data_IF_561631216214
#
_entry.id   IF_561631216214
#
_cell.length_a   1.000
_cell.length_b   1.000
_cell.length_c   1.000
_cell.angle_alpha   90.00
_cell.angle_beta   90.00
_cell.angle_gamma   90.00
#
_symmetry.space_group_name_H-M   'P 1'
#
loop_
_entity.id
_entity.type
_entity.pdbx_description
1 polymer ?
#
# COMPACT_ATOMS: atom_id res chain seq x y z
N UNK A 1 3.17 27.99 -4.02
CA UNK A 1 3.45 29.55 -3.91
C UNK A 1 4.44 29.64 -5.43
N UNK A 2 4.13 30.80 -5.79
CA UNK A 2 4.31 31.28 -6.98
C UNK A 2 5.37 32.89 -6.98
N UNK A 3 6.28 33.52 -7.19
CA UNK A 3 6.69 34.83 -7.23
C UNK A 3 6.95 35.15 -8.82
N UNK A 4 7.20 36.45 -8.83
CA UNK A 4 7.26 36.76 -10.37
C UNK A 4 7.71 38.60 -10.20
N UNK A 5 8.79 38.79 -10.65
CA UNK A 5 9.24 39.85 -10.68
C UNK A 5 9.62 40.36 -11.76
N UNK A 6 9.89 41.55 -12.47
CA UNK A 6 9.62 42.45 -13.24
C UNK A 6 11.17 43.19 -12.91
N UNK A 7 12.41 43.42 -13.81
CA UNK A 7 13.72 43.85 -13.93
C UNK A 7 13.44 45.11 -14.74
N UNK A 8 13.33 46.19 -14.54
CA UNK A 8 13.09 47.37 -16.09
C UNK A 8 11.95 47.03 -16.77
N UNK A 9 12.07 47.52 -17.57
CA UNK A 9 10.74 46.80 -19.25
C UNK A 9 10.61 45.72 -19.67
N UNK A 10 12.09 45.17 -19.66
CA UNK A 10 12.66 44.11 -20.66
C UNK A 10 12.90 43.02 -20.06
N UNK A 11 12.76 42.73 -18.25
CA UNK A 11 13.42 41.39 -18.21
C UNK A 11 11.86 41.13 -16.82
N UNK A 12 11.90 39.21 -17.20
CA UNK A 12 10.85 39.18 -16.07
C UNK A 12 11.53 37.66 -15.59
N UNK A 13 11.30 38.13 -14.19
CA UNK A 13 12.21 35.87 -13.62
C UNK A 13 10.84 35.58 -12.72
N UNK A 14 10.17 34.77 -12.98
CA UNK A 14 9.56 34.01 -12.59
C UNK A 14 9.81 32.69 -11.61
N UNK A 15 9.52 32.59 -10.57
CA UNK A 15 10.03 31.16 -9.34
C UNK A 15 8.57 30.53 -8.98
N UNK A 16 8.19 29.38 -9.38
CA UNK A 16 6.98 28.89 -8.95
C UNK A 16 7.74 27.45 -7.81
N UNK A 17 7.01 27.28 -7.28
CA UNK A 17 7.76 25.94 -6.15
C UNK A 17 5.70 25.19 -6.14
N UNK A 18 5.89 24.08 -6.29
CA UNK A 18 4.64 23.57 -6.28
C UNK A 18 5.54 21.98 -5.52
N UNK A 19 4.45 21.56 -4.62
CA UNK A 19 4.47 20.37 -3.95
C UNK A 19 3.34 20.01 -2.74
N UNK A 20 3.16 18.69 -3.08
CA UNK A 20 2.04 18.54 -2.22
C UNK A 20 2.14 16.92 -1.57
N UNK A 21 2.36 16.25 -0.76
CA UNK A 21 2.85 15.52 0.15
C UNK A 21 1.01 13.95 -0.17
N UNK A 22 1.27 13.06 -0.16
CA UNK A 22 0.05 12.43 -0.58
C UNK A 22 0.23 11.25 0.06
N UNK A 23 -0.24 10.50 0.90
CA UNK A 23 -0.06 9.48 0.93
C UNK A 23 -1.76 8.36 1.03
N UNK A 24 -1.65 7.03 -0.04
CA UNK A 24 -3.25 6.79 0.17
C UNK A 24 -2.69 4.91 -0.09
N UNK A 25 -3.53 4.22 1.05
CA UNK A 25 -3.59 3.14 0.79
C UNK A 25 -3.94 2.62 -0.87
N UNK A 26 -2.86 1.34 -1.21
CA UNK A 26 -2.83 1.18 -2.65
C UNK A 26 -3.89 -0.70 -2.42
N UNK A 27 -4.70 -0.76 -3.12
CA UNK A 27 -5.42 -2.09 -3.59
C UNK A 27 -4.43 -3.02 -4.48
N UNK A 28 -4.30 -4.16 -4.12
CA UNK A 28 -4.00 -5.42 -4.57
C UNK A 28 -5.30 -5.77 -5.78
N UNK A 29 -5.35 -6.64 -6.96
CA UNK A 29 -6.65 -7.41 -7.24
C UNK A 29 -6.26 -9.05 -6.16
N UNK A 30 -7.13 -9.07 -6.22
CA UNK A 30 -7.68 -10.60 -5.35
C UNK A 30 -8.25 -11.29 -6.73
N UNK A 31 -8.42 -13.24 -5.76
CA UNK A 31 -9.25 -14.15 -6.68
C UNK A 31 -10.68 -13.44 -6.94
N UNK A 32 -10.89 -13.81 -8.05
CA UNK A 32 -12.31 -14.13 -8.85
C UNK A 32 -13.21 -14.41 -7.44
N UNK A 33 -13.33 -16.16 -6.98
CA UNK A 33 -13.92 -16.29 -5.98
C UNK A 33 -13.74 -15.31 -4.16
N UNK A 34 -12.91 -14.59 -4.35
CA UNK A 34 -12.95 -13.68 -3.43
C UNK A 34 -13.65 -12.64 -3.48
N UNK A 35 -14.22 -12.27 -5.44
CA UNK A 35 -14.72 -11.10 -4.65
C UNK A 35 -15.68 -11.38 -5.24
N UNK A 36 -16.59 -12.82 -5.76
CA UNK A 36 -17.38 -13.48 -5.66
C UNK A 36 -18.14 -13.57 -4.00
N UNK A 37 -17.14 -14.09 -3.19
CA UNK A 37 -18.16 -14.18 -1.94
C UNK A 37 -18.00 -13.12 -1.03
N UNK A 38 -17.55 -11.97 -1.52
CA UNK A 38 -17.68 -10.59 -1.29
C UNK A 38 -18.51 -9.99 -2.07
N UNK A 39 -19.24 -10.15 -3.11
CA UNK A 39 -20.24 -9.39 -3.67
C UNK A 39 -19.77 -8.25 -3.69
N UNK A 40 -18.31 -8.15 -4.12
CA UNK A 40 -18.02 -6.61 -4.33
C UNK A 40 -16.26 -6.74 -5.20
N UNK A 41 -16.28 -6.39 -6.18
CA UNK A 41 -15.20 -6.20 -7.00
C UNK A 41 -14.06 -5.00 -6.34
N UNK A 42 -14.60 -4.38 -5.81
CA UNK A 42 -13.61 -3.62 -5.01
C UNK A 42 -13.06 -4.20 -3.48
N UNK A 43 -12.66 -5.44 -3.25
CA UNK A 43 -12.63 -5.59 -1.99
C UNK A 43 -11.04 -5.82 -2.26
N UNK A 44 -10.11 -5.67 -0.86
CA UNK A 44 -9.22 -5.21 -1.29
C UNK A 44 -8.60 -6.03 0.29
N UNK A 45 -7.69 -7.22 0.12
CA UNK A 45 -7.45 -7.45 1.03
C UNK A 45 -6.17 -7.50 1.98
N UNK A 46 -5.31 -6.14 1.53
CA UNK A 46 -3.97 -5.54 2.25
C UNK A 46 -4.30 -4.50 3.67
N UNK A 47 -6.06 -4.83 4.06
CA UNK A 47 -6.53 -3.70 4.90
C UNK A 47 -7.09 -4.31 5.97
N UNK A 48 -6.78 -3.79 7.44
CA UNK A 48 -8.15 -4.30 8.61
C UNK A 48 -7.94 -3.20 9.16
N UNK A 49 -8.73 -3.99 10.56
CA UNK A 49 -8.87 -2.87 11.49
C UNK A 49 -7.46 -2.80 13.04
N UNK A 50 -7.44 -1.95 12.91
CA UNK A 50 -6.20 -1.65 14.48
C UNK A 50 -6.74 -0.53 15.41
N UNK A 51 -6.96 -0.86 16.64
CA UNK A 51 -7.50 -0.35 17.42
C UNK A 51 -8.35 0.78 17.27
N UNK A 52 -9.42 -0.17 16.72
CA UNK A 52 -10.96 0.40 16.11
C UNK A 52 -10.63 1.72 14.55
N UNK A 53 -9.40 1.76 14.31
CA UNK A 53 -8.82 2.50 12.95
C UNK A 53 -8.78 1.45 11.91
N UNK A 54 -9.25 1.82 10.51
CA UNK A 54 -8.45 1.39 9.30
C UNK A 54 -7.00 1.57 9.32
N UNK A 55 -6.44 0.16 8.73
CA UNK A 55 -4.97 0.46 8.34
C UNK A 55 -4.35 -0.09 7.02
N UNK A 56 -4.43 0.23 6.16
CA UNK A 56 -3.77 -0.93 5.23
C UNK A 56 -1.92 -1.06 5.41
N UNK A 57 -2.10 -2.16 4.95
CA UNK A 57 -0.72 -2.48 5.01
C UNK A 57 0.20 -2.28 3.71
N UNK A 58 -0.56 -1.99 2.13
CA UNK A 58 0.04 -1.46 1.41
C UNK A 58 -0.35 -0.21 0.69
N UNK A 59 0.64 1.11 1.26
CA UNK A 59 0.42 2.28 1.56
C UNK A 59 1.34 3.16 0.36
N UNK A 60 1.10 3.79 -0.63
CA UNK A 60 1.82 4.64 -1.10
C UNK A 60 1.97 6.05 -0.49
N UNK A 61 3.57 6.86 -0.48
CA UNK A 61 3.80 7.61 -0.39
C UNK A 61 4.48 8.45 -1.19
N UNK A 62 4.00 9.77 -1.79
CA UNK A 62 4.25 10.60 -2.47
C UNK A 62 5.00 11.74 -2.34
N UNK A 63 6.08 12.55 -1.94
CA UNK A 63 6.41 13.75 -2.31
C UNK A 63 7.33 14.20 -2.69
N UNK A 64 7.20 14.78 -3.64
CA UNK A 64 8.01 15.24 -5.07
C UNK A 64 8.07 16.84 -5.60
N UNK A 65 8.27 17.51 -4.36
CA UNK A 65 8.32 19.07 -4.79
C UNK A 65 9.01 19.18 -5.89
N UNK A 66 8.44 20.30 -6.94
CA UNK A 66 8.79 20.62 -7.84
C UNK A 66 8.92 22.23 -8.00
N UNK A 67 10.12 22.66 -8.24
CA UNK A 67 11.07 23.95 -8.32
C UNK A 67 11.03 25.18 -10.02
N UNK A 68 10.39 25.75 -10.26
CA UNK A 68 10.28 25.91 -11.99
C UNK A 68 10.90 27.37 -11.72
N UNK A 69 11.86 27.63 -12.54
CA UNK A 69 12.21 28.83 -13.00
C UNK A 69 11.79 29.32 -14.14
N UNK A 70 11.12 30.74 -14.51
CA UNK A 70 11.32 31.30 -15.83
C UNK A 70 11.36 32.27 -16.23
N UNK A 71 12.71 32.68 -16.96
CA UNK A 71 13.22 34.07 -17.49
C UNK A 71 12.46 34.72 -19.03
N UNK A 72 11.82 35.60 -18.89
CA UNK A 72 12.03 36.03 -20.54
C UNK A 72 12.56 37.62 -20.10
N UNK A 73 12.64 37.65 -21.53
CA UNK A 73 13.73 38.89 -22.05
C UNK A 73 13.40 39.45 -22.85
N UNK A 74 12.70 40.46 -23.28
CA UNK A 74 11.90 41.23 -24.57
C UNK A 74 13.61 41.79 -25.06
N UNK A 75 13.95 40.93 -26.36
CA UNK A 75 15.30 41.96 -27.01
C UNK A 75 14.86 42.80 -27.84
N UNK A 76 13.67 42.83 -28.43
CA UNK A 76 13.18 43.90 -29.36
C UNK A 76 11.77 43.63 -29.15
N UNK A 77 11.47 44.56 -30.06
CA UNK A 77 9.43 44.69 -30.23
C UNK A 77 8.73 43.52 -30.89
N UNK A 78 10.27 42.54 -31.63
CA UNK A 78 9.78 41.52 -32.46
C UNK A 78 10.61 40.14 -32.19
N UNK A 79 11.13 40.43 -31.46
CA UNK A 79 11.98 39.15 -30.94
C UNK A 79 12.18 39.02 -29.16
N UNK A 80 11.65 37.98 -28.65
CA UNK A 80 11.75 37.09 -27.42
C UNK A 80 12.28 36.32 -27.08
N UNK A 81 13.04 36.14 -25.99
CA UNK A 81 13.87 34.69 -25.23
C UNK A 81 13.17 34.24 -24.04
N UNK A 82 12.84 33.20 -24.22
CA UNK A 82 12.16 32.39 -23.12
C UNK A 82 12.78 31.38 -22.51
N UNK A 83 13.45 31.24 -21.17
CA UNK A 83 14.19 30.16 -20.85
C UNK A 83 13.17 29.43 -19.19
N UNK A 84 13.30 28.53 -19.93
CA UNK A 84 12.60 27.24 -18.71
C UNK A 84 13.02 26.91 -17.90
N UNK A 85 13.15 26.61 -16.74
CA UNK A 85 14.27 25.25 -15.90
C UNK A 85 13.25 24.63 -14.62
N UNK A 86 13.11 23.46 -14.70
CA UNK A 86 12.48 22.43 -13.77
C UNK A 86 13.38 21.95 -12.59
N UNK A 87 13.01 21.55 -11.52
CA UNK A 87 14.35 20.80 -10.52
C UNK A 87 13.28 20.17 -10.05
N UNK A 88 12.97 18.54 -10.06
CA UNK A 88 12.01 17.56 -9.40
C UNK A 88 12.89 16.61 -8.45
N UNK A 89 12.65 17.04 -7.16
CA UNK A 89 13.38 15.94 -6.16
C UNK A 89 12.37 15.49 -5.14
N UNK A 90 13.16 14.59 -4.28
CA UNK A 90 11.82 13.91 -3.32
C UNK A 90 11.65 12.63 -3.16
N UNK A 91 10.82 11.77 -2.68
CA UNK A 91 10.46 10.58 -2.43
C UNK A 91 9.47 10.19 -3.28
N UNK A 92 9.36 8.82 -3.79
CA UNK A 92 8.19 7.85 -4.04
C UNK A 92 8.32 6.39 -3.64
N UNK A 93 7.20 6.39 -2.27
CA UNK A 93 7.92 5.03 -1.72
C UNK A 93 6.67 4.63 -1.68
N UNK A 94 6.50 2.77 -1.21
CA UNK A 94 5.19 2.19 -0.75
C UNK A 94 5.56 1.36 0.35
N UNK A 95 4.95 0.59 0.84
CA UNK A 95 4.77 -0.45 1.93
C UNK A 95 3.69 -1.69 1.24
N UNK A 96 4.66 -2.88 1.71
CA UNK A 96 3.66 -3.97 1.51
C UNK A 96 4.41 -5.66 2.54
N UNK A 97 3.33 -6.44 2.50
CA UNK A 97 3.53 -6.97 3.55
C UNK A 97 4.22 -7.85 3.21
N UNK A 98 5.40 -7.99 4.00
CA UNK A 98 6.44 -9.85 3.73
C UNK A 98 6.42 -10.17 4.99
N UNK A 99 6.63 -12.03 4.91
CA UNK A 99 7.00 -12.70 5.82
C UNK A 99 7.72 -13.30 5.68
N UNK A 100 8.18 -14.67 6.29
CA UNK A 100 9.09 -15.75 6.56
C UNK A 100 8.83 -16.58 6.91
N UNK A 101 8.80 -17.62 6.66
CA UNK A 101 8.56 -19.18 7.28
C UNK A 101 7.00 -19.39 7.41
N UNK A 102 6.13 -18.44 7.36
CA UNK A 102 4.73 -18.53 7.70
C UNK A 102 3.76 -18.60 6.08
N UNK A 103 2.62 -18.68 6.28
CA UNK A 103 1.23 -19.12 5.30
C UNK A 103 1.32 -17.31 4.69
N UNK A 104 1.32 -17.11 3.50
CA UNK A 104 0.75 -15.85 3.05
C UNK A 104 -0.33 -15.19 3.95
N UNK A 105 -0.10 -13.89 4.72
CA UNK A 105 -0.94 -13.74 6.34
C UNK A 105 -2.15 -13.03 5.38
N UNK A 106 -2.38 -12.60 3.82
CA UNK A 106 -3.69 -12.08 3.37
C UNK A 106 -4.71 -13.05 3.61
N UNK A 107 -5.77 -12.39 3.74
CA UNK A 107 -7.33 -13.67 4.34
C UNK A 107 -7.89 -13.70 2.52
N UNK A 108 -7.20 -13.40 1.50
CA UNK A 108 -7.56 -14.27 -0.08
C UNK A 108 -6.38 -15.06 0.00
N UNK A 109 -5.73 -15.61 0.63
CA UNK A 109 -4.45 -16.82 0.56
C UNK A 109 -5.42 -17.99 0.00
N UNK A 110 -5.04 -18.71 -1.34
CA UNK A 110 -6.18 -19.35 -1.92
C UNK A 110 -6.33 -20.90 -0.50
N UNK A 111 -5.46 -21.38 0.55
CA UNK A 111 -5.96 -22.20 1.17
C UNK A 111 -6.91 -22.10 2.18
N UNK A 112 -7.10 -20.55 2.28
CA UNK A 112 -8.27 -20.17 3.07
C UNK A 112 -9.78 -19.73 2.32
N UNK A 113 -9.81 -20.37 1.04
CA UNK A 113 -10.84 -20.05 0.17
C UNK A 113 -11.41 -21.51 0.13
N UNK A 114 -13.13 -21.23 -0.09
CA UNK A 114 -13.99 -22.80 -0.26
C UNK A 114 -13.37 -23.61 -1.01
N UNK A 115 -12.67 -23.41 -2.58
CA UNK A 115 -12.60 -23.85 -3.27
C UNK A 115 -11.61 -24.62 -3.10
N UNK A 116 -10.32 -24.62 -2.35
CA UNK A 116 -9.49 -25.34 -1.63
C UNK A 116 -9.91 -26.46 -0.75
N UNK A 117 -10.72 -26.11 0.02
CA UNK A 117 -11.74 -27.33 1.01
C UNK A 117 -12.11 -28.60 0.23
N UNK A 118 -12.88 -27.76 -0.70
CA UNK A 118 -13.45 -28.40 -1.63
C UNK A 118 -12.44 -29.61 -2.37
N UNK A 119 -11.56 -28.89 -3.11
CA UNK A 119 -10.55 -29.85 -3.91
C UNK A 119 -9.68 -31.09 -2.76
N UNK A 120 -9.89 -30.48 -1.48
CA UNK A 120 -9.27 -32.22 -0.67
C UNK A 120 -10.94 -32.81 -0.05
N UNK A 121 -11.67 -32.98 -1.20
CA UNK A 121 -13.03 -33.32 -0.86
C UNK A 121 -13.53 -33.21 0.94
N UNK A 122 -13.25 -31.85 1.49
CA UNK A 122 -13.91 -31.61 2.71
C UNK A 122 -14.97 -30.42 2.46
N UNK A 123 -15.87 -30.96 1.78
CA UNK A 123 -17.70 -30.20 1.38
C UNK A 123 -17.93 -29.56 2.55
N UNK A 124 -18.02 -29.94 3.82
CA UNK A 124 -18.50 -29.01 4.45
C UNK A 124 -17.45 -28.23 5.40
N UNK A 125 -16.13 -28.72 5.39
CA UNK A 125 -15.40 -27.52 5.56
C UNK A 125 -15.52 -26.01 4.02
N UNK A 126 -15.87 -26.22 2.91
CA UNK A 126 -16.27 -25.63 1.98
C UNK A 126 -17.31 -24.32 2.14
N UNK A 127 -18.23 -25.27 2.72
CA UNK A 127 -19.64 -24.94 2.87
C UNK A 127 -19.79 -24.04 4.08
N UNK A 128 -18.96 -24.67 5.15
CA UNK A 128 -18.67 -23.08 6.38
C UNK A 128 -17.85 -21.79 6.38
N UNK A 129 -16.87 -22.54 5.23
CA UNK A 129 -15.49 -21.42 4.74
C UNK A 129 -16.69 -20.24 4.01
N UNK A 130 -17.51 -20.62 3.18
CA UNK A 130 -18.29 -19.82 2.04
C UNK A 130 -18.91 -18.96 3.08
N UNK A 131 -20.08 -19.83 3.72
CA UNK A 131 -20.72 -19.00 4.71
C UNK A 131 -19.96 -17.92 5.55
N UNK A 132 -18.56 -18.24 6.61
CA UNK A 132 -17.67 -17.19 7.45
C UNK A 132 -17.45 -16.24 6.12
N UNK A 133 -16.82 -16.47 5.01
CA UNK A 133 -16.72 -15.67 4.60
C UNK A 133 -17.98 -14.59 3.75
N UNK A 134 -18.89 -14.84 3.08
CA UNK A 134 -20.52 -14.15 2.98
C UNK A 134 -20.48 -13.50 4.42
N UNK A 135 -20.40 -13.76 5.54
CA UNK A 135 -21.41 -13.00 6.26
C UNK A 135 -20.42 -11.86 7.25
N UNK A 136 -18.86 -12.10 6.53
CA UNK A 136 -17.68 -11.52 7.20
C UNK A 136 -17.70 -12.16 8.78
N UNK A 137 -17.71 -12.91 9.11
CA UNK A 137 -17.79 -13.38 10.47
C UNK A 137 -16.02 -13.67 11.29
N UNK A 138 -16.38 -12.70 12.03
CA UNK A 138 -14.95 -12.20 12.96
C UNK A 138 -14.02 -11.73 11.89
N UNK A 139 -14.22 -10.65 10.97
CA UNK A 139 -13.63 -9.90 10.33
C UNK A 139 -12.72 -10.86 9.09
N UNK A 140 -12.88 -12.23 8.81
CA UNK A 140 -12.30 -12.50 7.90
C UNK A 140 -11.75 -12.09 6.75
N UNK A 141 -12.56 -11.48 6.42
CA UNK A 141 -12.14 -10.97 5.10
C UNK A 141 -10.97 -9.68 5.18
N UNK A 142 -10.75 -9.22 6.43
CA UNK A 142 -9.77 -8.24 6.52
C UNK A 142 -8.47 -8.49 6.97
N UNK A 143 -7.64 -8.06 7.04
CA UNK A 143 -6.10 -8.75 7.59
C UNK A 143 -6.11 -8.21 9.22
N UNK A 144 -5.86 -9.64 9.51
CA UNK A 144 -5.25 -9.45 10.94
C UNK A 144 -4.35 -9.25 11.64
N UNK A 145 -4.30 -7.48 12.07
CA UNK A 145 -3.47 -6.77 12.89
C UNK A 145 -2.78 -7.90 13.87
N UNK A 146 -3.73 -7.94 14.66
CA UNK A 146 -3.67 -8.62 16.16
C UNK A 146 -2.91 -9.91 15.83
N UNK A 147 -3.35 -10.79 15.10
CA UNK A 147 -2.74 -11.83 14.85
C UNK A 147 -1.00 -11.98 14.28
N UNK A 148 -1.00 -10.68 13.42
CA UNK A 148 0.53 -10.40 12.71
C UNK A 148 1.39 -10.55 13.92
N UNK A 149 1.01 -9.37 15.20
CA UNK A 149 1.61 -9.17 16.17
C UNK A 149 1.75 -10.15 17.34
N UNK A 150 0.72 -11.41 17.26
CA UNK A 150 1.01 -12.15 18.31
C UNK A 150 1.49 -13.61 17.14
N UNK A 151 1.66 -13.80 16.62
CA UNK A 151 3.03 -14.42 15.89
C UNK A 151 4.04 -14.44 16.04
N UNK A 152 4.30 -12.62 15.37
CA UNK A 152 5.75 -12.09 16.03
C UNK A 152 6.26 -12.10 17.74
N UNK A 153 5.21 -11.82 18.34
CA UNK A 153 5.53 -12.33 19.62
C UNK A 153 5.88 -13.46 20.48
N UNK A 154 5.30 -14.29 19.88
CA UNK A 154 5.47 -15.95 20.31
C UNK A 154 6.01 -16.90 19.46
N UNK A 155 7.10 -16.09 18.43
CA UNK A 155 8.09 -16.57 18.50
C UNK A 155 9.53 -16.89 19.11
N UNK A 156 9.62 -16.45 20.23
CA UNK A 156 10.66 -16.41 21.28
C UNK A 156 9.66 -17.35 22.23
N UNK A 157 8.81 -17.88 22.03
CA UNK A 157 8.49 -19.24 22.98
C UNK A 157 8.93 -20.30 22.74
N UNK A 158 9.08 -20.73 23.55
CA UNK A 158 10.25 -22.44 23.54
C UNK A 158 9.24 -23.07 23.29
N UNK A 159 7.87 -23.28 23.18
CA UNK A 159 7.22 -24.44 22.71
C UNK A 159 6.64 -24.24 21.25
N UNK A 160 6.97 -23.28 20.70
CA UNK A 160 7.26 -23.11 19.02
C UNK A 160 8.33 -23.95 18.35
N UNK A 161 9.53 -23.70 19.26
CA UNK A 161 10.66 -24.76 19.12
C UNK A 161 10.60 -25.95 19.08
N UNK A 162 9.72 -26.51 20.36
CA UNK A 162 9.24 -27.89 20.39
C UNK A 162 8.62 -28.43 19.13
N UNK A 163 7.68 -27.61 18.71
CA UNK A 163 6.88 -28.09 18.17
C UNK A 163 6.96 -27.82 16.23
N UNK A 164 7.97 -26.85 16.21
CA UNK A 164 8.23 -26.64 14.83
C UNK A 164 9.92 -26.92 14.40
N UNK A 165 10.59 -26.74 15.67
CA UNK A 165 12.24 -27.26 15.52
C UNK A 165 12.62 -26.14 15.27
N UNK A 166 14.25 -25.99 15.92
CA UNK A 166 14.79 -24.97 16.05
C UNK A 166 15.06 -24.15 14.30
N UNK A 167 14.98 -22.69 14.35
CA UNK A 167 15.61 -22.11 13.39
C UNK A 167 13.91 -21.54 12.44
N UNK A 168 12.96 -22.10 12.70
CA UNK A 168 12.14 -22.52 11.91
C UNK A 168 10.44 -21.29 12.66
N UNK A 169 10.93 -20.05 12.74
CA UNK A 169 10.14 -18.82 12.99
C UNK A 169 9.25 -18.36 11.94
N UNK A 170 8.52 -18.08 11.94
CA UNK A 170 7.50 -17.41 11.18
C UNK A 170 7.49 -15.80 11.36
N UNK A 171 7.63 -15.12 10.57
CA UNK A 171 8.02 -13.34 10.80
C UNK A 171 7.14 -12.90 9.58
N UNK A 172 6.20 -12.10 10.01
CA UNK A 172 5.52 -10.65 9.52
C UNK A 172 5.85 -9.02 9.53
N UNK A 173 5.89 -8.93 8.66
CA UNK A 173 6.38 -7.33 8.38
C UNK A 173 5.81 -6.62 7.41
N UNK A 174 5.75 -5.15 7.78
CA UNK A 174 5.27 -4.17 6.82
C UNK A 174 6.58 -3.66 6.69
N UNK A 175 6.95 -4.35 5.21
CA UNK A 175 8.53 -3.29 4.72
C UNK A 175 8.05 -2.10 3.85
N UNK A 176 8.60 -1.02 4.10
CA UNK A 176 8.48 0.04 3.21
C UNK A 176 10.06 0.19 2.45
N UNK A 177 9.71 0.31 1.54
CA UNK A 177 10.82 0.76 0.12
C UNK A 177 10.20 1.98 0.09
N UNK A 178 11.05 2.53 -0.20
CA UNK A 178 12.05 4.37 -1.68
C UNK A 178 12.23 3.92 -2.62
#
# INVERSE_FOLDING_TARGET
AAVEKQFGQRHRLALTLLGAPTERGAQQAATQEAYDLVGNNYYNPNWGWQDGKKRNARVRNNHEPIVMLNYTFDISDRSKLELATALRFGRNGYSALTWQNGPDPRPDYYRYLPSYFALDKNYVGAAWQQVYWQANYQNIRHFDWEQMYQTNYNQNDPLDEQIYGPGRRSNYMVEERH
#
